data_IF_847301620864
#
_entry.id   IF_847301620864
#
_cell.length_a   1.000
_cell.length_b   1.000
_cell.length_c   1.000
_cell.angle_alpha   90.00
_cell.angle_beta   90.00
_cell.angle_gamma   90.00
#
_symmetry.space_group_name_H-M   'P 1'
#
loop_
_entity.id
_entity.type
_entity.pdbx_description
1 polymer ?
#
# COMPACT_ATOMS: atom_id res chain seq x y z
N UNK A 1 27.92 -0.26 -14.10
CA UNK A 1 27.00 0.79 -14.61
C UNK A 1 25.80 -0.43 -14.32
N UNK A 2 24.82 -0.49 -13.23
CA UNK A 2 23.88 -1.66 -13.18
C UNK A 2 22.40 -1.10 -13.48
N UNK A 3 22.62 -1.58 -14.66
CA UNK A 3 20.88 -1.19 -15.48
C UNK A 3 19.96 -1.39 -14.59
N UNK A 4 19.49 -0.89 -13.75
CA UNK A 4 18.47 -1.10 -12.87
C UNK A 4 17.02 -1.33 -13.87
N UNK A 5 17.06 -2.58 -14.24
CA UNK A 5 15.36 -3.14 -14.80
C UNK A 5 14.34 -2.81 -14.25
N UNK A 6 13.87 -1.71 -14.84
CA UNK A 6 12.29 -1.32 -14.42
C UNK A 6 11.37 -2.65 -14.92
N UNK A 7 11.09 -3.25 -13.42
CA UNK A 7 10.01 -4.41 -13.63
C UNK A 7 9.05 -3.64 -14.50
N UNK A 8 8.59 -5.08 -15.61
CA UNK A 8 8.03 -3.78 -16.69
C UNK A 8 6.71 -4.87 -15.99
N UNK A 9 5.78 -3.07 -15.57
CA UNK A 9 4.45 -3.43 -14.93
C UNK A 9 3.77 -2.79 -16.13
N UNK A 10 2.45 -3.54 -16.10
CA UNK A 10 1.49 -3.43 -17.35
C UNK A 10 0.92 -2.02 -17.38
N UNK A 11 0.73 -1.29 -18.03
CA UNK A 11 0.73 0.19 -18.30
C UNK A 11 -0.60 0.91 -17.76
N UNK A 12 -0.68 1.22 -16.76
CA UNK A 12 -2.10 1.69 -16.52
C UNK A 12 -3.43 2.42 -17.63
N UNK A 13 -2.74 2.78 -18.63
CA UNK A 13 -3.91 3.09 -20.17
C UNK A 13 -3.70 2.18 -20.92
N UNK A 14 -3.43 0.76 -20.60
CA UNK A 14 -3.91 -0.06 -21.81
C UNK A 14 -4.85 -0.99 -20.92
N UNK A 15 -5.16 -0.68 -19.21
CA UNK A 15 -5.81 -1.17 -18.85
C UNK A 15 -7.28 -1.10 -19.34
N UNK A 16 -8.27 -1.99 -20.17
CA UNK A 16 -9.45 -1.58 -20.47
C UNK A 16 -10.42 -2.05 -19.79
N UNK A 17 -11.85 -1.00 -20.17
CA UNK A 17 -13.21 -1.06 -19.11
C UNK A 17 -12.72 -0.50 -17.48
N UNK A 18 -13.50 -0.75 -16.40
CA UNK A 18 -13.42 -0.56 -15.28
C UNK A 18 -12.77 1.01 -15.11
N UNK A 19 -14.02 1.92 -15.88
CA UNK A 19 -13.67 3.54 -15.49
C UNK A 19 -13.71 4.25 -14.43
N UNK A 20 -14.85 3.59 -13.78
CA UNK A 20 -15.09 3.59 -12.47
C UNK A 20 -13.62 3.80 -10.91
N UNK A 21 -13.13 2.25 -11.11
CA UNK A 21 -12.06 2.13 -10.64
C UNK A 21 -11.03 3.32 -10.78
N UNK A 22 -10.55 3.02 -12.23
CA UNK A 22 -9.37 4.21 -12.65
C UNK A 22 -9.40 5.32 -12.84
N UNK A 23 -11.34 6.18 -12.21
CA UNK A 23 -10.77 7.09 -12.08
C UNK A 23 -11.08 7.70 -10.39
N UNK A 24 -11.04 7.01 -9.91
CA UNK A 24 -10.92 6.56 -8.45
C UNK A 24 -9.62 6.65 -8.12
N UNK A 25 -8.90 5.78 -8.44
CA UNK A 25 -6.98 5.83 -8.30
C UNK A 25 -6.84 7.24 -9.01
N UNK A 26 -6.93 7.99 -9.97
CA UNK A 26 -6.97 9.10 -10.35
C UNK A 26 -7.00 9.94 -9.50
N UNK A 27 -8.20 9.96 -9.09
CA UNK A 27 -8.66 11.65 -7.96
C UNK A 27 -7.47 11.46 -6.98
N UNK A 28 -7.02 9.57 -6.18
CA UNK A 28 -6.62 9.69 -5.25
C UNK A 28 -4.74 10.29 -5.32
N UNK A 29 -4.65 10.59 -6.40
CA UNK A 29 -3.33 10.80 -7.15
C UNK A 29 -3.02 12.84 -7.10
N UNK A 30 -4.57 13.51 -7.25
CA UNK A 30 -4.76 14.43 -7.29
C UNK A 30 -5.22 15.06 -5.26
N UNK A 31 -5.74 14.01 -5.08
CA UNK A 31 -5.58 14.59 -3.07
C UNK A 31 -5.99 13.21 -2.62
N UNK A 32 -5.31 13.06 -2.03
CA UNK A 32 -4.58 12.22 -0.40
C UNK A 32 -5.63 12.16 0.39
N UNK A 33 -6.42 13.10 0.59
CA UNK A 33 -7.53 13.23 1.40
C UNK A 33 -8.85 12.63 1.22
N UNK A 34 -8.86 11.67 0.35
CA UNK A 34 -9.96 11.42 -0.31
C UNK A 34 -10.49 10.28 0.34
N UNK A 35 -9.64 9.24 1.60
CA UNK A 35 -9.51 8.49 2.28
C UNK A 35 -9.20 7.14 1.42
N UNK A 36 -10.02 5.85 1.68
CA UNK A 36 -9.62 4.81 0.53
C UNK A 36 -10.91 4.27 -0.65
N UNK A 37 -9.87 3.67 -1.31
CA UNK A 37 -10.88 3.16 -2.58
C UNK A 37 -10.77 1.20 -2.30
N UNK A 38 -12.57 0.82 -2.73
CA UNK A 38 -12.50 -0.79 -2.08
C UNK A 38 -12.93 -0.78 -3.99
N UNK A 39 -11.97 -1.94 -4.32
CA UNK A 39 -12.13 -2.40 -5.42
C UNK A 39 -13.01 -3.50 -5.73
N UNK A 40 -13.95 -3.68 -6.02
CA UNK A 40 -14.67 -4.56 -6.24
C UNK A 40 -14.88 -5.64 -7.45
N UNK A 41 -14.97 -6.91 -7.63
CA UNK A 41 -15.46 -7.35 -8.68
C UNK A 41 -14.78 -8.90 -8.87
N UNK A 42 -14.99 -9.97 -9.81
CA UNK A 42 -14.72 -11.52 -9.65
C UNK A 42 -12.90 -11.69 -9.66
N UNK A 43 -12.48 -12.72 -9.70
CA UNK A 43 -11.16 -13.31 -9.33
C UNK A 43 -10.86 -13.02 -11.33
N UNK A 44 -9.72 -12.69 -11.50
CA UNK A 44 -9.34 -12.07 -12.58
C UNK A 44 -9.58 -10.89 -14.03
N UNK A 45 -10.48 -9.98 -12.92
CA UNK A 45 -10.77 -9.12 -13.44
C UNK A 45 -9.63 -7.70 -13.46
N UNK A 46 -7.97 -8.45 -13.32
CA UNK A 46 -6.90 -7.49 -13.19
C UNK A 46 -7.16 -6.14 -11.97
N UNK A 47 -8.13 -6.13 -10.68
CA UNK A 47 -7.67 -5.57 -9.97
C UNK A 47 -6.63 -4.98 -9.41
N UNK A 48 -5.86 -6.13 -9.08
CA UNK A 48 -4.54 -5.65 -8.66
C UNK A 48 -3.14 -5.05 -9.81
N UNK A 49 -3.44 -6.25 -10.98
CA UNK A 49 -3.27 -5.03 -12.11
C UNK A 49 -2.87 -4.14 -12.10
N UNK A 50 -4.36 -3.11 -11.90
CA UNK A 50 -4.87 -2.12 -12.32
C UNK A 50 -4.32 -1.18 -10.88
N UNK A 51 -4.39 -1.81 -9.51
CA UNK A 51 -3.66 -1.02 -8.43
C UNK A 51 -2.23 -0.76 -8.58
N UNK A 52 -1.36 -1.94 -9.15
CA UNK A 52 -0.36 -1.82 -9.10
C UNK A 52 0.42 -1.09 -10.34
N UNK A 53 -0.46 -1.23 -11.45
CA UNK A 53 -0.14 0.00 -12.58
C UNK A 53 0.08 1.25 -11.97
N UNK A 54 -0.79 1.72 -11.14
CA UNK A 54 -1.58 3.02 -10.86
C UNK A 54 0.10 3.46 -9.75
N UNK A 55 0.88 2.37 -9.28
CA UNK A 55 1.86 2.89 -8.90
C UNK A 55 3.10 3.96 -9.61
N UNK A 56 2.73 4.05 -11.19
CA UNK A 56 3.32 4.49 -11.72
C UNK A 56 3.09 5.92 -11.98
N UNK A 57 2.09 5.92 -11.69
CA UNK A 57 0.97 7.45 -11.57
C UNK A 57 1.79 8.57 -10.23
N UNK A 58 1.41 7.47 -9.51
CA UNK A 58 2.13 8.63 -8.15
C UNK A 58 3.54 8.90 -8.83
N UNK A 59 3.30 10.54 -8.18
CA UNK A 59 4.78 11.04 -8.26
C UNK A 59 5.05 11.31 -6.64
N UNK A 60 5.71 10.70 -6.28
CA UNK A 60 6.31 10.19 -4.48
C UNK A 60 7.47 10.98 -4.31
N UNK A 61 6.94 12.87 -4.81
CA UNK A 61 8.43 13.88 -4.29
C UNK A 61 9.69 13.38 -4.92
N UNK A 62 10.51 13.57 -3.32
CA UNK A 62 11.89 13.09 -3.54
C UNK A 62 12.30 11.72 -4.40
N UNK A 63 11.31 10.83 -4.37
CA UNK A 63 11.80 9.54 -5.28
C UNK A 63 11.24 8.88 -6.05
N UNK A 64 12.54 8.79 -7.00
CA UNK A 64 11.62 7.93 -8.49
C UNK A 64 10.30 7.09 -8.66
N UNK A 65 9.95 6.39 -7.31
CA UNK A 65 9.09 5.86 -7.47
C UNK A 65 8.02 6.07 -6.23
N UNK A 66 6.97 6.11 -6.17
CA UNK A 66 5.70 6.07 -5.16
C UNK A 66 6.06 4.26 -4.21
N UNK A 67 6.06 4.25 -2.97
CA UNK A 67 6.14 2.99 -2.38
C UNK A 67 4.81 1.93 -2.93
N UNK A 68 5.16 0.52 -2.90
CA UNK A 68 3.87 0.18 -3.29
C UNK A 68 3.93 -1.52 -2.22
N UNK A 69 2.95 -1.50 -1.21
CA UNK A 69 3.17 -2.34 0.00
C UNK A 69 2.20 -2.99 -0.16
N UNK A 70 2.29 -4.41 -0.13
CA UNK A 70 0.72 -5.38 0.04
C UNK A 70 0.99 -6.54 1.27
N UNK A 71 -0.21 -5.84 2.12
CA UNK A 71 -0.62 -6.39 3.42
C UNK A 71 -0.88 -7.69 3.26
N UNK A 72 -0.21 -8.91 3.56
CA UNK A 72 -0.53 -9.75 4.12
C UNK A 72 -1.73 -10.78 4.66
N UNK A 73 -2.27 -11.54 3.99
CA UNK A 73 -3.80 -12.36 5.06
C UNK A 73 -2.99 -12.42 6.47
N UNK A 74 -3.62 -12.03 7.40
CA UNK A 74 -3.21 -12.12 8.54
C UNK A 74 -2.00 -11.47 8.95
N UNK A 75 -1.58 -10.26 8.72
CA UNK A 75 -0.75 -9.54 9.18
C UNK A 75 -0.96 -9.08 10.65
N UNK A 76 -0.07 -8.76 11.56
CA UNK A 76 -0.93 -8.61 13.18
C UNK A 76 -0.30 -7.15 13.03
N UNK A 77 -1.23 -6.16 14.11
CA UNK A 77 -1.26 -5.15 14.57
C UNK A 77 0.20 -4.56 14.30
N UNK A 78 1.13 -5.14 15.22
CA UNK A 78 2.67 -5.14 15.13
C UNK A 78 3.33 -4.84 13.98
N UNK A 79 3.07 -5.77 13.03
CA UNK A 79 3.78 -5.93 11.41
C UNK A 79 2.81 -4.78 10.53
N UNK A 80 1.50 -4.28 10.59
CA UNK A 80 0.86 -3.14 10.01
C UNK A 80 1.10 -1.56 10.68
N UNK A 81 0.96 -1.59 12.17
CA UNK A 81 1.52 -0.16 12.69
C UNK A 81 3.15 -0.26 12.77
N UNK A 82 3.98 -0.79 13.13
CA UNK A 82 5.30 -1.09 13.86
C UNK A 82 5.17 -1.69 15.20
N UNK A 83 6.37 -1.82 15.29
CA UNK A 83 6.45 -2.33 16.87
C UNK A 83 8.00 -1.79 17.77
N UNK A 84 8.12 -1.85 18.73
CA UNK A 84 9.33 -1.53 19.79
C UNK A 84 9.72 -2.71 20.26
N UNK A 85 11.18 -2.93 20.43
CA UNK A 85 12.11 -4.05 21.04
C UNK A 85 11.78 -3.48 22.25
N UNK A 86 11.19 -4.03 23.58
CA UNK A 86 10.85 -3.64 24.89
C UNK A 86 12.10 -4.03 25.63
N UNK A 87 12.80 -5.45 24.99
CA UNK A 87 13.43 -6.47 25.96
C UNK A 87 14.89 -5.60 25.64
N UNK A 88 15.60 -5.15 24.51
CA UNK A 88 16.63 -4.32 24.34
C UNK A 88 16.23 -2.54 25.09
N UNK A 89 15.29 -2.75 25.45
CA UNK A 89 15.08 -1.28 25.80
C UNK A 89 14.93 -1.77 27.44
N UNK A 90 14.82 -2.39 28.18
CA UNK A 90 14.83 -2.66 29.49
C UNK A 90 16.42 -2.84 29.68
N UNK A 91 16.26 -3.71 29.02
CA UNK A 91 17.91 -4.96 29.51
C UNK A 91 19.12 -3.72 28.97
N UNK A 92 19.12 -2.82 28.04
CA UNK A 92 19.89 -2.21 27.88
C UNK A 92 19.96 -0.56 27.44
N UNK A 93 18.86 -0.15 28.03
CA UNK A 93 18.49 1.03 27.65
C UNK A 93 18.41 1.70 26.51
N UNK A 94 18.25 0.74 25.01
CA UNK A 94 18.33 1.20 23.70
C UNK A 94 16.78 1.04 23.19
N UNK A 95 16.31 2.10 22.64
CA UNK A 95 15.07 2.39 21.84
C UNK A 95 15.19 1.61 20.45
N UNK A 96 14.89 0.49 20.23
CA UNK A 96 14.66 0.21 18.58
C UNK A 96 13.17 -0.01 18.57
N UNK A 97 12.78 0.53 17.18
CA UNK A 97 11.87 0.40 16.78
C UNK A 97 11.88 -0.06 15.27
N UNK A 98 10.63 -1.29 14.82
CA UNK A 98 10.60 -2.07 13.95
C UNK A 98 9.46 -1.21 12.84
N UNK A 99 9.94 -0.61 11.94
CA UNK A 99 8.97 0.12 10.80
C UNK A 99 7.44 -1.46 10.42
N UNK A 100 6.71 -0.18 10.61
CA UNK A 100 5.04 -1.15 9.85
C UNK A 100 4.98 -0.92 8.67
N UNK A 101 4.03 -1.23 8.41
CA UNK A 101 3.75 -1.47 6.64
C UNK A 101 3.04 -0.17 6.14
N UNK A 102 2.45 0.43 7.00
CA UNK A 102 2.06 1.92 7.17
C UNK A 102 3.06 2.63 6.52
N UNK A 103 3.79 2.85 7.72
CA UNK A 103 5.39 3.49 7.23
C UNK A 103 6.09 2.86 6.40
N UNK A 104 5.92 1.96 5.58
CA UNK A 104 6.48 1.96 4.40
C UNK A 104 6.60 2.04 3.29
N UNK A 105 4.75 2.33 3.76
CA UNK A 105 3.90 2.75 2.36
C UNK A 105 3.42 4.31 2.61
N UNK A 106 3.74 4.74 3.10
CA UNK A 106 3.73 6.70 3.32
C UNK A 106 4.48 6.69 1.97
N UNK A 107 3.86 7.81 1.50
CA UNK A 107 3.25 8.49 0.31
C UNK A 107 3.37 7.40 -0.68
N UNK A 108 2.59 6.72 -0.96
CA UNK A 108 2.68 5.61 -2.02
C UNK A 108 1.40 4.67 -1.85
N UNK A 109 0.96 4.02 -2.03
CA UNK A 109 0.05 2.41 -1.99
C UNK A 109 0.21 1.75 -0.90
N UNK A 110 -0.88 1.90 0.37
CA UNK A 110 -1.14 0.35 1.23
C UNK A 110 -2.30 -0.36 -0.17
N UNK A 111 -1.94 -1.41 -0.40
CA UNK A 111 -2.53 -2.85 -1.09
C UNK A 111 -3.23 -3.71 -0.32
N UNK A 112 -4.16 -4.52 0.18
CA UNK A 112 -5.11 -5.29 0.60
C UNK A 112 -6.11 -6.25 -0.09
N UNK A 113 -4.84 -7.01 -0.37
CA UNK A 113 -5.87 -7.95 -1.40
C UNK A 113 -6.72 -8.93 -0.06
N UNK A 114 -8.14 -8.90 -1.07
CA UNK A 114 -9.24 -9.60 -0.24
C UNK A 114 -9.76 -9.22 1.67
N UNK A 115 -10.18 -7.83 1.24
CA UNK A 115 -10.30 -7.00 2.60
C UNK A 115 -10.80 -7.57 3.56
N UNK A 116 -11.83 -8.32 3.03
CA UNK A 116 -12.95 -8.88 3.91
C UNK A 116 -12.53 -10.51 4.56
N UNK A 117 -11.35 -10.58 4.32
CA UNK A 117 -10.63 -11.18 5.40
C UNK A 117 -9.46 -11.12 6.56
N UNK A 118 -9.63 -9.65 6.66
CA UNK A 118 -8.69 -8.81 6.95
C UNK A 118 -9.62 -8.62 8.68
N UNK A 119 -8.82 -8.46 10.13
CA UNK A 119 -9.47 -8.82 11.23
C UNK A 119 -10.01 -7.24 11.04
N UNK A 120 -11.28 -7.45 11.95
CA UNK A 120 -12.16 -5.90 11.74
C UNK A 120 -11.54 -4.58 12.66
N UNK A 121 -10.60 -4.90 13.54
CA UNK A 121 -9.20 -4.23 14.10
C UNK A 121 -8.23 -3.22 13.57
N UNK A 122 -7.62 -4.52 12.54
CA UNK A 122 -6.91 -3.74 11.50
C UNK A 122 -7.39 -2.82 10.78
N UNK A 123 -8.59 -3.21 9.98
CA UNK A 123 -9.24 -2.33 9.04
C UNK A 123 -9.68 -0.94 9.77
N UNK A 124 -10.11 -1.01 10.82
CA UNK A 124 -10.28 0.15 11.58
C UNK A 124 -8.69 0.99 11.69
N UNK A 125 -8.09 0.47 12.36
CA UNK A 125 -6.21 1.14 12.82
C UNK A 125 -5.97 1.76 11.14
N UNK A 126 -6.49 0.63 9.80
CA UNK A 126 -5.96 1.17 8.28
C UNK A 126 -6.58 2.56 7.88
N UNK A 127 -8.30 2.70 8.53
CA UNK A 127 -8.86 4.26 8.31
C UNK A 127 -8.61 4.95 9.11
N UNK A 128 -7.83 5.05 10.41
CA UNK A 128 -7.72 5.83 11.11
C UNK A 128 -6.39 6.53 10.63
N UNK A 129 -5.44 5.83 10.21
CA UNK A 129 -4.06 6.58 9.89
C UNK A 129 -4.23 7.65 8.81
#
# INVERSE_FOLDING_TARGET
MSKKMNSLFFPFTAIVGMDLARHSLIYHAIDQGLGGTVLMGHRGCAKSTMVRAFKDILVSGNSAQAPFVEVPLGASEERLLGSVDATLLVEQGKWREHKGLLEQAHGGVLYVDEVNLLPDHLVDQTLDA
#
